data_IF_402029333274
#
_entry.id   IF_402029333274
#
_cell.length_a   1.000
_cell.length_b   1.000
_cell.length_c   1.000
_cell.angle_alpha   90.00
_cell.angle_beta   90.00
_cell.angle_gamma   90.00
#
_symmetry.space_group_name_H-M   'P 1'
#
loop_
_entity.id
_entity.type
_entity.pdbx_description
1 polymer ?
#
# COMPACT_ATOMS: atom_id res chain seq x y z
N UNK A 1 31.05 -9.29 3.63
CA UNK A 1 31.11 -9.39 5.07
C UNK A 1 29.91 -9.68 5.30
N UNK A 2 29.61 -10.65 6.60
CA UNK A 2 28.14 -10.63 7.40
C UNK A 2 28.16 -11.18 8.44
N UNK A 3 27.74 -10.10 9.17
CA UNK A 3 27.34 -10.81 10.99
C UNK A 3 25.75 -10.59 10.51
N UNK A 4 25.36 -11.18 10.12
CA UNK A 4 23.59 -10.68 10.10
C UNK A 4 22.91 -11.84 11.45
N UNK A 5 21.95 -11.52 12.13
CA UNK A 5 21.46 -12.26 13.16
C UNK A 5 22.45 -12.26 14.73
N UNK A 6 23.47 -11.82 14.28
CA UNK A 6 24.65 -11.45 15.41
C UNK A 6 23.71 -10.60 16.40
N UNK A 7 22.84 -10.74 17.22
CA UNK A 7 22.25 -10.56 18.28
C UNK A 7 22.79 -9.35 19.53
N UNK A 8 23.89 -10.09 19.75
CA UNK A 8 24.92 -10.07 20.94
C UNK A 8 25.69 -9.01 20.27
N UNK A 9 26.18 -8.74 19.07
CA UNK A 9 27.45 -7.95 18.75
C UNK A 9 26.54 -6.17 19.06
N UNK A 10 27.79 -5.96 20.02
CA UNK A 10 27.57 -4.25 20.43
C UNK A 10 28.07 -3.62 19.74
N UNK A 11 29.51 -3.84 19.14
CA UNK A 11 30.30 -3.20 18.25
C UNK A 11 31.33 -4.23 16.81
N UNK A 12 31.43 -3.60 16.00
CA UNK A 12 32.08 -4.34 14.75
C UNK A 12 33.56 -4.51 15.14
N UNK A 13 33.98 -5.53 14.71
CA UNK A 13 35.47 -5.32 14.42
C UNK A 13 35.92 -4.24 14.03
N UNK A 14 37.05 -4.11 13.55
CA UNK A 14 37.68 -2.65 13.09
C UNK A 14 37.81 -3.28 11.81
N UNK A 15 37.29 -2.22 10.57
CA UNK A 15 37.50 -2.59 9.00
C UNK A 15 38.58 -1.82 8.46
N UNK A 16 39.45 -1.56 9.16
CA UNK A 16 40.49 -0.98 8.32
C UNK A 16 41.50 -1.13 7.56
N UNK A 17 41.34 -2.40 7.35
CA UNK A 17 42.27 -3.49 5.98
C UNK A 17 41.09 -4.01 5.07
N UNK A 18 39.71 -3.31 5.66
CA UNK A 18 38.24 -3.78 4.39
C UNK A 18 38.66 -3.25 3.43
N UNK A 19 39.03 -2.93 2.64
CA UNK A 19 39.42 -2.06 0.98
C UNK A 19 38.73 -2.64 0.03
N UNK A 20 38.71 -4.15 0.05
CA UNK A 20 37.67 -4.82 -1.06
C UNK A 20 36.48 -5.15 -0.86
N UNK A 21 35.99 -4.31 0.60
CA UNK A 21 34.37 -5.20 1.11
C UNK A 21 33.26 -4.47 0.09
N UNK A 22 32.76 -5.09 -0.59
CA UNK A 22 31.78 -4.39 -1.40
C UNK A 22 30.43 -4.82 -0.76
N UNK A 23 30.24 -5.60 -0.22
CA UNK A 23 28.99 -5.94 0.55
C UNK A 23 29.12 -6.28 2.10
N UNK A 24 28.66 -5.47 2.91
CA UNK A 24 28.02 -5.45 4.52
C UNK A 24 26.83 -5.80 4.77
N UNK A 25 26.26 -7.00 5.66
CA UNK A 25 25.42 -7.53 6.19
C UNK A 25 25.46 -7.65 7.63
N UNK A 26 24.34 -6.37 8.26
CA UNK A 26 24.21 -6.46 9.85
C UNK A 26 22.97 -6.75 10.19
N UNK A 27 21.53 -7.16 9.49
CA UNK A 27 20.31 -7.41 9.62
C UNK A 27 20.60 -8.24 10.79
N UNK A 28 19.45 -7.72 11.57
CA UNK A 28 19.42 -8.42 13.46
C UNK A 28 20.09 -7.83 14.29
N UNK A 29 21.18 -7.34 13.84
CA UNK A 29 22.15 -7.31 15.17
C UNK A 29 21.29 -5.70 15.73
N UNK A 30 20.67 -6.67 16.61
CA UNK A 30 19.57 -6.07 17.57
C UNK A 30 20.36 -5.06 18.73
N UNK A 31 21.42 -5.55 19.15
CA UNK A 31 22.64 -5.29 20.25
C UNK A 31 23.61 -3.91 19.72
N UNK A 32 23.92 -3.60 18.51
CA UNK A 32 24.82 -2.98 17.35
C UNK A 32 24.49 -1.48 17.85
N UNK A 33 24.99 -0.91 18.63
CA UNK A 33 25.03 0.85 18.82
C UNK A 33 25.44 1.42 18.40
N UNK A 34 26.24 1.31 17.50
CA UNK A 34 27.51 2.15 16.67
C UNK A 34 28.30 1.37 15.66
N UNK A 35 27.98 1.66 14.31
CA UNK A 35 29.52 1.65 13.66
C UNK A 35 30.94 1.77 13.59
N UNK A 36 32.11 0.93 13.63
CA UNK A 36 33.30 1.93 13.52
C UNK A 36 33.55 2.97 12.74
N UNK A 37 34.46 4.07 13.25
CA UNK A 37 34.92 5.34 12.52
C UNK A 37 35.66 4.10 11.02
N UNK A 38 36.55 3.23 11.31
CA UNK A 38 37.14 2.52 10.42
C UNK A 38 36.07 2.03 8.76
N UNK A 39 34.56 2.21 8.97
CA UNK A 39 33.83 1.81 7.95
C UNK A 39 34.05 2.80 7.04
N UNK A 40 34.52 3.93 7.00
CA UNK A 40 35.55 4.99 5.97
C UNK A 40 36.34 4.32 5.24
N UNK A 41 37.16 3.61 5.75
CA UNK A 41 38.28 2.77 4.33
C UNK A 41 37.83 1.49 3.99
N UNK A 42 36.28 1.40 3.57
CA UNK A 42 35.43 0.27 3.05
C UNK A 42 35.35 1.46 1.93
N UNK A 43 36.27 1.75 0.95
CA UNK A 43 35.71 2.58 0.24
C UNK A 43 35.27 2.22 -1.64
N UNK A 44 35.32 0.64 -1.37
CA UNK A 44 34.34 -0.51 -2.03
C UNK A 44 33.22 -0.39 -2.02
N UNK A 45 32.48 -0.25 -0.80
CA UNK A 45 31.64 -0.55 -0.41
C UNK A 45 30.20 -0.20 -1.38
N UNK A 46 29.47 -0.58 -1.66
CA UNK A 46 28.52 -0.63 -2.65
C UNK A 46 27.17 -0.34 -1.87
N UNK A 47 26.70 -1.85 -0.78
CA UNK A 47 25.73 -2.25 -0.28
C UNK A 47 25.70 -2.13 1.31
N UNK A 48 25.22 -1.33 2.05
CA UNK A 48 25.16 -1.65 3.58
C UNK A 48 23.48 -2.40 4.18
N UNK A 49 23.73 -3.38 4.58
CA UNK A 49 22.26 -4.04 5.50
C UNK A 49 22.21 -3.41 6.93
N UNK A 50 21.20 -2.82 7.42
CA UNK A 50 21.47 -2.46 8.69
C UNK A 50 20.11 -2.88 9.22
N UNK A 51 19.14 -3.71 8.60
CA UNK A 51 17.81 -3.79 8.99
C UNK A 51 17.44 -4.80 10.20
N UNK A 52 16.61 -4.11 10.93
CA UNK A 52 16.11 -4.43 12.07
C UNK A 52 17.85 -4.37 13.50
N UNK A 53 18.70 -3.51 13.45
CA UNK A 53 19.34 -3.05 14.13
C UNK A 53 19.01 -2.10 14.97
N UNK A 54 18.28 -2.54 16.01
CA UNK A 54 16.90 -1.74 16.55
C UNK A 54 17.96 -1.05 17.74
N UNK A 55 18.90 -1.56 18.28
CA UNK A 55 19.46 -0.32 19.19
C UNK A 55 20.95 0.53 18.29
N UNK A 56 20.57 0.46 16.67
CA UNK A 56 21.77 1.68 16.36
C UNK A 56 21.63 2.55 16.49
N UNK A 57 22.37 3.55 17.09
CA UNK A 57 22.09 4.82 17.31
C UNK A 57 22.34 6.16 16.42
N UNK A 58 23.51 5.85 15.84
CA UNK A 58 23.88 7.22 14.98
C UNK A 58 24.94 6.21 13.85
N UNK A 59 25.01 6.67 12.51
CA UNK A 59 26.04 6.25 12.23
C UNK A 59 27.32 6.68 12.08
N UNK A 60 28.58 6.61 11.60
CA UNK A 60 29.76 7.42 12.03
C UNK A 60 29.81 8.34 10.68
N UNK A 61 30.20 9.53 10.77
CA UNK A 61 30.91 10.31 10.05
C UNK A 61 31.86 9.77 9.14
N UNK A 62 32.18 9.11 9.16
CA UNK A 62 33.32 8.65 7.67
C UNK A 62 32.74 7.77 6.96
N UNK A 63 31.26 6.73 7.14
CA UNK A 63 30.71 6.25 6.20
C UNK A 63 30.38 7.36 4.98
N UNK A 64 30.53 8.58 4.85
CA UNK A 64 30.85 9.60 3.96
C UNK A 64 32.17 9.16 3.15
N UNK A 65 32.85 8.46 3.51
CA UNK A 65 33.91 8.31 2.07
C UNK A 65 33.88 7.14 2.11
N UNK A 66 32.73 6.12 1.92
CA UNK A 66 32.31 4.68 1.17
C UNK A 66 31.33 5.89 -0.18
N UNK A 67 32.16 6.54 -0.67
CA UNK A 67 31.58 6.94 -2.52
C UNK A 67 31.12 6.26 -2.87
N UNK A 68 31.24 4.77 -3.33
CA UNK A 68 31.04 4.20 -4.03
C UNK A 68 29.59 3.16 -3.79
N UNK A 69 29.04 3.84 -2.31
CA UNK A 69 27.97 3.52 -1.34
C UNK A 69 27.23 3.62 -2.77
N UNK A 70 25.82 2.66 -3.05
CA UNK A 70 24.85 2.85 -3.66
C UNK A 70 23.19 2.67 -3.32
N UNK A 71 23.57 1.81 -2.37
CA UNK A 71 21.87 0.89 -1.34
C UNK A 71 22.89 1.22 0.33
N UNK A 72 21.69 2.09 0.94
CA UNK A 72 21.53 1.66 2.25
C UNK A 72 20.49 1.45 2.50
N UNK A 73 20.23 0.18 3.48
CA UNK A 73 19.10 -0.30 4.33
C UNK A 73 19.08 0.00 5.72
N UNK A 74 18.32 0.54 6.19
CA UNK A 74 18.42 0.89 7.59
C UNK A 74 16.57 0.57 8.32
N UNK A 75 16.13 -0.43 7.97
CA UNK A 75 14.30 -0.77 8.26
C UNK A 75 14.53 -1.45 9.47
N UNK A 76 13.68 -0.85 10.33
CA UNK A 76 13.62 -1.15 11.88
C UNK A 76 14.79 -0.73 12.65
N UNK A 77 15.25 0.18 12.63
CA UNK A 77 16.11 0.29 13.44
C UNK A 77 16.05 1.99 14.06
N UNK A 78 14.98 1.19 15.32
CA UNK A 78 14.13 2.30 15.64
C UNK A 78 14.62 3.14 16.63
N UNK A 79 16.25 3.13 16.96
CA UNK A 79 17.50 4.24 17.73
C UNK A 79 17.43 4.99 17.20
N UNK A 80 18.23 4.85 15.60
CA UNK A 80 18.60 5.81 14.96
C UNK A 80 17.45 7.47 14.65
N UNK A 81 18.40 8.06 15.29
CA UNK A 81 18.10 9.61 15.58
C UNK A 81 17.90 10.60 14.48
N UNK A 82 19.24 10.82 13.39
CA UNK A 82 20.04 10.95 12.55
C UNK A 82 20.75 10.49 11.88
N UNK A 83 21.08 11.08 10.26
CA UNK A 83 21.84 10.84 9.56
C UNK A 83 23.13 11.87 10.09
N UNK A 84 24.37 11.46 9.35
CA UNK A 84 25.98 12.20 9.59
C UNK A 84 25.47 13.22 8.29
N UNK A 85 26.19 14.28 8.82
CA UNK A 85 26.38 15.00 7.75
C UNK A 85 26.87 14.87 6.03
N UNK A 86 27.98 13.91 6.59
CA UNK A 86 28.96 13.25 5.34
C UNK A 86 28.21 12.31 4.94
N UNK A 87 26.49 12.07 4.85
CA UNK A 87 26.26 11.53 4.36
C UNK A 87 25.91 11.87 2.83
N UNK A 88 25.93 13.31 2.30
CA UNK A 88 26.01 13.76 1.26
C UNK A 88 26.96 13.57 0.38
N UNK A 89 28.22 12.83 1.15
CA UNK A 89 29.66 12.46 0.17
C UNK A 89 29.09 10.99 -0.27
N UNK A 90 28.48 10.41 -0.38
CA UNK A 90 27.96 9.28 -0.97
C UNK A 90 27.22 9.46 -2.43
N UNK A 91 27.97 10.38 -2.80
CA UNK A 91 26.99 11.06 -4.74
C UNK A 91 26.62 9.66 -5.20
N UNK A 92 26.96 8.67 -5.52
CA UNK A 92 26.52 7.46 -5.79
C UNK A 92 25.59 6.95 -5.36
N UNK A 93 24.83 7.22 -4.13
CA UNK A 93 23.70 6.63 -3.63
C UNK A 93 22.80 6.42 -4.46
N UNK A 94 21.89 5.30 -4.32
CA UNK A 94 20.57 5.74 -5.51
C UNK A 94 19.34 4.87 -4.00
N UNK A 95 19.33 4.46 -3.29
CA UNK A 95 18.63 3.93 -2.33
C UNK A 95 19.04 4.24 -1.02
N UNK A 96 17.90 4.76 -0.49
CA UNK A 96 18.31 5.46 1.11
C UNK A 96 16.46 4.84 1.56
N UNK A 97 16.98 3.40 2.38
CA UNK A 97 15.95 3.09 3.12
C UNK A 97 15.95 3.29 4.99
N UNK A 98 15.22 3.92 4.79
CA UNK A 98 15.12 4.34 6.70
C UNK A 98 13.45 4.14 6.76
N UNK A 99 13.15 2.58 7.15
CA UNK A 99 11.81 2.23 7.06
C UNK A 99 11.67 2.02 8.58
N UNK A 100 10.66 2.60 9.24
CA UNK A 100 10.46 2.22 10.63
C UNK A 100 11.60 3.22 11.34
N UNK A 101 12.09 3.84 10.97
CA UNK A 101 13.17 4.83 11.73
C UNK A 101 12.66 5.41 12.53
N UNK A 102 11.75 5.04 13.83
CA UNK A 102 10.38 5.83 14.34
C UNK A 102 10.98 7.00 15.55
N UNK A 103 12.56 7.13 15.68
CA UNK A 103 12.73 8.02 16.47
C UNK A 103 13.64 9.37 15.39
N UNK A 104 13.61 9.02 14.28
CA UNK A 104 14.67 10.15 12.97
C UNK A 104 13.71 11.05 13.47
N UNK A 105 14.60 12.56 13.26
CA UNK A 105 13.93 13.79 13.61
C UNK A 105 13.61 14.17 12.37
N UNK A 106 14.52 14.27 11.65
CA UNK A 106 15.19 15.29 10.29
C UNK A 106 16.20 14.25 9.43
N UNK A 107 16.03 14.66 8.48
CA UNK A 107 17.65 13.89 7.39
C UNK A 107 18.61 15.70 7.34
N UNK A 108 19.78 15.51 7.68
CA UNK A 108 20.50 16.42 6.78
C UNK A 108 20.32 16.87 5.40
N UNK A 109 20.82 18.36 5.75
CA UNK A 109 20.81 18.95 4.61
C UNK A 109 21.49 18.77 3.20
N UNK A 110 22.63 17.99 3.64
CA UNK A 110 23.40 17.65 2.79
C UNK A 110 22.63 16.35 2.15
N UNK A 111 21.93 15.69 2.34
CA UNK A 111 20.99 14.90 1.29
C UNK A 111 20.78 15.35 -0.26
N UNK A 112 20.88 16.61 -0.25
CA UNK A 112 20.41 17.47 -1.70
C UNK A 112 21.99 17.39 -2.56
N UNK A 113 22.90 16.70 -2.14
CA UNK A 113 24.23 16.04 -2.62
C UNK A 113 23.82 15.35 -3.42
N UNK A 114 23.16 14.24 -3.19
CA UNK A 114 22.72 12.83 -3.66
C UNK A 114 21.95 13.00 -4.70
N UNK A 115 22.80 13.43 -6.16
CA UNK A 115 21.92 13.29 -7.33
C UNK A 115 21.93 12.47 -8.20
N UNK A 116 21.77 11.24 -7.64
CA UNK A 116 22.04 9.35 -7.92
C UNK A 116 21.10 9.21 -7.23
N UNK A 117 20.28 9.94 -6.17
CA UNK A 117 19.39 8.77 -5.63
C UNK A 117 18.34 8.73 -6.64
N UNK A 118 17.68 8.12 -6.03
CA UNK A 118 16.66 7.16 -7.07
C UNK A 118 15.12 6.96 -5.99
N UNK A 119 15.09 6.74 -5.12
CA UNK A 119 14.48 6.11 -3.87
C UNK A 119 14.98 6.30 -2.88
N UNK A 120 13.99 7.31 -2.02
CA UNK A 120 13.72 7.74 -0.46
C UNK A 120 12.76 7.00 0.17
N UNK A 121 12.78 5.94 0.62
CA UNK A 121 12.18 5.67 1.98
C UNK A 121 12.10 5.49 3.26
N UNK A 122 11.10 6.98 3.64
CA UNK A 122 10.97 7.11 5.13
C UNK A 122 9.40 7.02 5.89
N UNK A 123 9.26 5.82 5.02
CA UNK A 123 8.11 5.11 6.09
C UNK A 123 8.26 4.43 6.97
N UNK A 124 7.36 5.21 8.04
CA UNK A 124 7.10 4.87 9.62
C UNK A 124 7.78 5.42 10.57
N UNK A 125 8.86 6.28 9.94
CA UNK A 125 9.76 7.53 10.91
C UNK A 125 8.87 8.67 11.33
N UNK A 126 7.64 7.80 12.57
CA UNK A 126 6.91 8.85 13.26
C UNK A 126 7.02 9.90 13.90
N UNK A 127 8.62 10.28 13.94
CA UNK A 127 8.73 11.63 14.55
C UNK A 127 9.71 12.21 13.83
N UNK A 128 9.55 12.04 12.28
CA UNK A 128 10.05 13.10 10.90
C UNK A 128 8.96 14.03 11.17
N UNK A 129 9.35 15.26 11.02
CA UNK A 129 8.70 16.24 11.51
C UNK A 129 8.90 16.69 9.95
N UNK A 130 10.11 17.16 9.37
CA UNK A 130 10.44 17.86 8.14
C UNK A 130 11.64 17.66 7.16
N UNK A 131 11.50 18.12 6.18
CA UNK A 131 12.67 17.43 5.05
C UNK A 131 13.26 18.68 4.76
N UNK A 132 14.21 18.56 4.69
CA UNK A 132 15.33 19.62 3.72
C UNK A 132 14.63 20.30 2.97
N UNK A 133 14.68 21.88 3.07
CA UNK A 133 14.22 22.80 1.66
C UNK A 133 15.05 23.41 1.17
N UNK A 134 14.83 24.15 0.00
CA UNK A 134 15.74 24.78 -1.03
C UNK A 134 16.56 23.60 -1.60
N UNK A 135 16.13 22.30 -1.80
CA UNK A 135 17.27 21.24 -2.78
C UNK A 135 16.73 20.40 -3.65
N UNK A 136 17.03 20.10 -4.55
CA UNK A 136 16.08 19.00 -5.74
C UNK A 136 17.42 18.24 -6.02
N UNK A 137 16.86 16.31 -5.75
CA UNK A 137 17.14 15.57 -6.02
C UNK A 137 16.94 15.42 -7.55
N UNK A 138 17.39 15.37 -8.17
CA UNK A 138 17.43 15.29 -9.69
C UNK A 138 16.29 14.31 -9.88
N UNK A 139 17.34 12.77 -9.45
CA UNK A 139 17.08 11.66 -9.54
C UNK A 139 15.49 10.90 -9.03
N UNK A 140 15.25 11.85 -8.17
CA UNK A 140 14.54 11.17 -7.03
C UNK A 140 13.05 10.91 -8.29
N UNK A 141 12.41 9.51 -8.13
CA UNK A 141 11.30 8.90 -8.70
C UNK A 141 10.47 8.80 -7.92
N UNK A 142 11.04 7.68 -6.63
CA UNK A 142 10.13 7.71 -5.31
C UNK A 142 10.23 8.29 -4.20
N UNK A 143 9.44 8.64 -3.52
CA UNK A 143 9.49 9.64 -1.92
C UNK A 143 8.44 8.60 -1.23
N UNK A 144 8.71 7.98 -0.48
CA UNK A 144 7.67 7.54 0.99
C UNK A 144 7.65 7.81 2.13
N UNK A 145 6.82 8.48 2.89
CA UNK A 145 6.58 9.29 3.84
C UNK A 145 5.24 8.48 4.15
N UNK A 146 5.11 7.39 4.37
CA UNK A 146 4.20 6.68 4.52
C UNK A 146 4.09 6.47 6.06
N UNK A 147 2.74 6.45 6.89
CA UNK A 147 2.91 6.47 8.33
C UNK A 147 3.78 7.26 9.01
N UNK A 148 4.58 8.58 8.38
CA UNK A 148 4.66 9.82 8.93
C UNK A 148 4.65 10.88 9.46
N UNK A 149 3.60 9.69 11.12
CA UNK A 149 2.55 10.76 11.75
C UNK A 149 2.67 12.44 11.93
N UNK A 150 4.29 12.69 12.30
CA UNK A 150 4.17 14.16 12.48
C UNK A 150 4.34 14.88 11.26
N UNK A 151 4.42 14.91 10.64
CA UNK A 151 5.21 15.30 9.25
C UNK A 151 3.79 16.12 8.53
N UNK A 152 3.75 17.52 8.79
CA UNK A 152 2.51 18.20 8.38
C UNK A 152 2.71 19.43 7.34
N UNK A 153 3.66 19.66 6.68
CA UNK A 153 4.32 20.38 5.55
C UNK A 153 4.56 19.24 4.25
N UNK A 154 3.94 19.68 2.90
CA UNK A 154 4.06 19.08 1.72
C UNK A 154 5.56 18.47 1.35
N UNK A 155 6.32 18.27 0.69
CA UNK A 155 7.56 17.78 0.43
C UNK A 155 8.48 18.28 -0.24
N UNK A 156 8.19 19.45 -0.77
CA UNK A 156 9.25 19.88 -1.48
C UNK A 156 10.96 19.60 -1.83
N UNK A 157 10.80 18.43 -1.99
CA UNK A 157 12.49 18.12 -1.87
C UNK A 157 12.86 17.74 -3.53
N UNK A 158 12.02 17.17 -4.50
CA UNK A 158 12.54 17.42 -5.63
C UNK A 158 10.95 17.44 -6.90
N UNK A 159 11.42 17.98 -7.79
CA UNK A 159 10.01 18.26 -8.88
C UNK A 159 10.17 17.05 -9.53
N UNK A 160 11.25 16.13 -9.70
CA UNK A 160 11.36 15.01 -10.52
C UNK A 160 10.36 13.55 -10.07
N UNK A 161 9.75 13.46 -8.73
CA UNK A 161 8.98 12.44 -8.62
C UNK A 161 7.83 11.75 -9.10
N UNK A 162 8.02 10.64 -9.17
CA UNK A 162 7.19 9.97 -10.11
C UNK A 162 6.16 9.00 -9.48
N UNK A 163 6.33 8.69 -8.10
CA UNK A 163 5.53 8.39 -7.14
C UNK A 163 5.99 8.64 -5.73
N UNK A 164 4.63 9.82 -5.34
CA UNK A 164 4.95 10.12 -3.86
C UNK A 164 3.78 9.25 -3.03
N UNK A 165 4.19 8.73 -1.94
CA UNK A 165 3.28 8.41 -0.79
C UNK A 165 3.14 9.15 0.41
N UNK A 166 2.13 9.79 0.59
CA UNK A 166 2.38 10.63 2.18
C UNK A 166 0.45 10.42 2.60
N UNK A 167 0.49 9.22 2.80
CA UNK A 167 -0.83 8.35 3.71
C UNK A 167 0.02 8.27 5.27
N UNK A 168 -0.56 8.49 6.13
CA UNK A 168 -0.91 8.64 7.35
C UNK A 168 0.06 9.55 7.77
N UNK A 169 0.00 10.88 6.71
CA UNK A 169 0.92 12.01 6.99
C UNK A 169 -0.11 13.00 7.94
N UNK A 170 0.49 13.86 8.34
CA UNK A 170 -0.47 15.24 9.18
C UNK A 170 -0.40 16.29 7.99
N UNK A 171 0.15 16.05 6.99
CA UNK A 171 -0.06 17.27 5.67
C UNK A 171 -1.57 18.10 5.50
N UNK A 172 -1.55 19.10 5.48
CA UNK A 172 -2.78 20.14 5.56
C UNK A 172 -3.16 20.48 4.04
N UNK A 173 -2.16 21.03 3.50
CA UNK A 173 -2.45 21.46 2.51
C UNK A 173 -1.23 20.86 0.98
N UNK A 174 -1.59 21.12 -0.12
CA UNK A 174 -0.81 20.71 -1.33
C UNK A 174 -0.61 21.96 -2.18
N UNK A 175 0.86 22.45 -2.10
CA UNK A 175 0.97 23.86 -2.75
C UNK A 175 0.62 23.39 -4.29
N UNK A 176 0.81 24.82 -4.97
CA UNK A 176 0.66 25.36 -6.27
C UNK A 176 1.56 24.78 -7.27
N UNK A 177 2.79 24.42 -6.86
CA UNK A 177 3.74 24.07 -7.01
C UNK A 177 4.14 22.56 -7.58
N UNK A 178 2.74 21.88 -7.04
CA UNK A 178 2.92 20.62 -7.03
C UNK A 178 3.11 20.62 -8.82
N UNK A 179 1.77 21.44 -9.41
CA UNK A 179 1.59 21.52 -10.75
C UNK A 179 3.10 21.14 -12.13
N UNK A 180 4.36 21.60 -11.61
CA UNK A 180 5.55 21.79 -12.25
C UNK A 180 6.30 20.49 -11.78
N UNK A 181 5.50 19.48 -11.59
CA UNK A 181 6.29 17.87 -11.30
C UNK A 181 5.39 17.35 -12.49
N UNK A 182 5.95 17.48 -13.76
CA UNK A 182 5.42 16.99 -14.62
C UNK A 182 5.58 15.52 -14.89
N UNK A 183 6.06 14.76 -14.11
CA UNK A 183 6.56 13.58 -13.81
C UNK A 183 5.76 12.94 -12.95
N UNK A 184 5.08 13.47 -11.41
CA UNK A 184 4.08 12.99 -10.75
C UNK A 184 3.06 11.73 -11.41
N UNK A 185 3.16 10.82 -11.49
CA UNK A 185 1.87 9.78 -11.96
C UNK A 185 1.81 9.18 -10.72
N UNK A 186 2.06 9.02 -9.68
CA UNK A 186 1.08 8.64 -8.78
C UNK A 186 1.34 8.97 -7.18
N UNK A 187 -0.04 9.67 -6.80
CA UNK A 187 0.23 10.47 -5.56
C UNK A 187 -0.81 9.71 -4.68
N UNK A 188 -0.22 9.45 -3.32
CA UNK A 188 -1.16 8.30 -2.33
C UNK A 188 -1.05 9.70 -0.92
N UNK A 189 -2.20 10.06 -0.93
CA UNK A 189 -2.60 10.71 0.14
C UNK A 189 -3.69 10.34 0.97
N UNK A 190 -4.06 10.75 2.64
CA UNK A 190 -4.46 10.87 3.72
C UNK A 190 -5.56 11.83 3.45
N UNK A 191 -6.62 12.14 3.69
CA UNK A 191 -7.90 13.04 4.24
C UNK A 191 -7.54 12.96 5.45
N UNK A 192 -7.53 14.97 5.72
CA UNK A 192 -7.73 15.57 6.72
C UNK A 192 -8.67 16.10 6.65
N UNK A 193 -9.38 16.39 7.84
CA UNK A 193 -10.96 17.35 7.79
C UNK A 193 -10.62 18.88 7.76
N UNK A 194 -8.89 18.92 8.17
CA UNK A 194 -8.04 20.26 7.60
C UNK A 194 -8.21 20.80 6.47
N UNK A 195 -7.64 19.95 5.26
CA UNK A 195 -7.34 19.34 4.42
C UNK A 195 -8.32 20.55 3.46
N UNK A 196 -8.08 21.98 3.42
CA UNK A 196 -9.02 22.68 2.74
C UNK A 196 -9.11 22.48 1.16
N UNK A 197 -10.05 22.50 0.41
CA UNK A 197 -11.04 22.34 -0.72
C UNK A 197 -9.45 22.29 -1.60
N UNK A 198 -9.17 21.21 -2.44
CA UNK A 198 -7.99 21.29 -3.24
C UNK A 198 -7.77 20.93 -4.42
N UNK A 199 -8.24 22.41 -5.49
CA UNK A 199 -9.03 21.70 -7.10
C UNK A 199 -7.99 21.79 -7.75
N UNK A 200 -6.55 22.22 -7.26
CA UNK A 200 -5.30 21.89 -8.37
C UNK A 200 -4.70 20.84 -8.03
N UNK A 201 -5.25 19.76 -7.02
CA UNK A 201 -4.73 18.64 -6.71
C UNK A 201 -5.36 17.63 -7.16
N UNK A 202 -6.65 17.86 -7.78
CA UNK A 202 -7.68 16.51 -7.44
C UNK A 202 -7.23 16.05 -9.31
N UNK A 203 -7.00 16.56 -9.88
CA UNK A 203 -6.11 16.28 -11.56
C UNK A 203 -5.38 15.03 -11.03
N UNK A 204 -4.71 15.16 -10.30
CA UNK A 204 -3.43 14.61 -9.71
C UNK A 204 -3.00 13.56 -9.13
N UNK A 205 -4.33 13.29 -8.05
CA UNK A 205 -4.64 12.39 -6.64
C UNK A 205 -4.84 10.78 -7.03
N UNK A 206 -3.87 9.85 -7.22
CA UNK A 206 -4.48 8.33 -7.81
C UNK A 206 -4.80 7.48 -6.71
N UNK A 207 -4.79 8.00 -5.09
CA UNK A 207 -5.19 6.96 -4.45
C UNK A 207 -5.17 8.12 -3.12
N UNK A 208 -6.66 8.04 -2.46
CA UNK A 208 -7.32 8.52 -1.19
C UNK A 208 -7.53 7.37 -0.46
N UNK A 209 -6.87 7.78 1.15
CA UNK A 209 -7.21 6.86 2.52
C UNK A 209 -8.07 7.49 3.35
N UNK A 210 -9.06 7.68 3.83
CA UNK A 210 -9.95 8.15 4.58
C UNK A 210 -10.01 7.84 5.98
N UNK A 211 -9.75 7.63 7.08
CA UNK A 211 -9.75 6.67 8.14
C UNK A 211 -10.09 7.38 9.30
N UNK A 212 -11.11 6.87 9.98
CA UNK A 212 -11.91 7.34 11.24
C UNK A 212 -11.95 8.98 11.22
N UNK A 213 -13.01 9.17 10.31
CA UNK A 213 -13.21 10.26 10.18
C UNK A 213 -14.81 10.63 10.97
N UNK A 214 -15.42 11.27 11.18
CA UNK A 214 -16.56 11.88 11.81
C UNK A 214 -17.36 12.46 10.77
N UNK A 215 -17.17 12.20 9.83
CA UNK A 215 -17.95 12.56 8.44
C UNK A 215 -19.34 11.98 8.24
N UNK A 216 -20.31 12.50 8.01
CA UNK A 216 -21.77 11.90 7.42
C UNK A 216 -21.81 11.33 5.99
N UNK A 217 -20.72 12.35 5.19
CA UNK A 217 -21.07 12.85 3.37
C UNK A 217 -19.83 12.53 3.33
N UNK A 218 -18.82 12.02 1.87
CA UNK A 218 -18.26 12.53 1.32
C UNK A 218 -17.60 13.77 1.11
N UNK A 219 -16.66 14.53 1.00
CA UNK A 219 -16.86 15.88 0.23
C UNK A 219 -17.04 15.86 -1.41
N UNK A 220 -17.90 16.89 -1.37
CA UNK A 220 -17.97 16.99 -3.10
C UNK A 220 -16.64 16.72 -4.04
N UNK A 221 -15.68 17.59 -3.68
CA UNK A 221 -13.77 16.92 -4.45
C UNK A 221 -13.88 15.46 -4.46
N UNK A 222 -14.07 14.66 -3.85
CA UNK A 222 -13.28 13.53 -4.17
C UNK A 222 -14.73 12.51 -5.47
N UNK A 223 -15.86 13.84 -5.68
CA UNK A 223 -16.64 13.47 -7.10
C UNK A 223 -15.46 13.62 -8.81
N UNK A 224 -15.35 14.90 -8.04
CA UNK A 224 -14.29 15.61 -8.94
C UNK A 224 -12.75 15.37 -9.51
N UNK A 225 -12.66 14.21 -8.35
CA UNK A 225 -11.02 13.77 -8.60
C UNK A 225 -11.23 12.59 -10.01
N UNK A 226 -10.82 13.15 -11.16
CA UNK A 226 -10.67 12.19 -12.25
C UNK A 226 -9.72 11.86 -12.54
N UNK A 227 -8.67 11.37 -11.58
CA UNK A 227 -7.15 10.36 -11.74
C UNK A 227 -7.43 9.48 -10.62
N UNK A 228 -8.71 9.62 -9.94
CA UNK A 228 -8.64 9.11 -8.48
C UNK A 228 -8.88 7.06 -9.11
N UNK A 229 -8.07 6.38 -8.69
CA UNK A 229 -8.05 4.73 -9.18
C UNK A 229 -8.22 4.13 -7.53
N UNK A 230 -7.96 4.40 -6.59
CA UNK A 230 -8.16 3.88 -5.40
C UNK A 230 -8.76 4.48 -4.23
N UNK A 231 -9.75 4.33 -4.06
CA UNK A 231 -10.10 4.95 -2.38
C UNK A 231 -10.18 3.70 -1.00
N UNK A 232 -10.03 4.03 -0.08
CA UNK A 232 -10.20 3.41 1.06
C UNK A 232 -11.04 4.29 2.22
N UNK A 233 -12.04 3.97 2.33
CA UNK A 233 -12.48 4.15 3.65
C UNK A 233 -12.42 3.09 5.03
N UNK A 234 -11.79 3.56 5.86
CA UNK A 234 -11.71 2.37 6.77
C UNK A 234 -12.67 3.59 8.36
N UNK A 235 -13.16 2.61 8.96
CA UNK A 235 -13.43 3.00 10.35
C UNK A 235 -14.24 4.56 10.27
N UNK A 236 -14.92 4.89 9.22
CA UNK A 236 -15.84 6.07 9.16
C UNK A 236 -17.23 5.78 9.55
N UNK A 237 -17.30 6.22 10.63
CA UNK A 237 -18.89 5.42 11.85
C UNK A 237 -20.03 6.33 11.50
N UNK A 238 -19.64 7.56 11.38
CA UNK A 238 -20.65 8.58 10.99
C UNK A 238 -21.54 8.00 9.50
N UNK A 239 -20.36 8.17 8.48
CA UNK A 239 -21.05 8.02 6.89
C UNK A 239 -21.89 7.26 6.62
N UNK A 240 -23.07 7.81 5.87
CA UNK A 240 -24.00 7.11 5.40
C UNK A 240 -24.40 6.70 4.49
N UNK A 241 -23.71 7.39 3.53
CA UNK A 241 -23.81 7.03 2.20
C UNK A 241 -22.85 7.67 0.86
N UNK A 242 -22.60 6.93 0.05
CA UNK A 242 -21.28 6.69 -0.80
C UNK A 242 -22.33 7.40 -1.74
N UNK A 243 -21.31 8.75 -2.33
CA UNK A 243 -21.97 9.39 -3.43
C UNK A 243 -21.46 8.85 -4.81
N UNK A 244 -22.13 9.66 -5.75
CA UNK A 244 -21.15 9.19 -7.21
C UNK A 244 -19.96 9.52 -6.95
N UNK A 245 -18.65 8.10 -7.53
CA UNK A 245 -17.68 8.35 -7.59
C UNK A 245 -17.37 8.63 -9.39
N UNK A 246 -16.15 8.89 -9.37
CA UNK A 246 -15.43 8.31 -10.84
C UNK A 246 -15.35 7.59 -11.06
N UNK A 247 -15.26 7.32 -12.89
CA UNK A 247 -15.57 6.19 -13.02
C UNK A 247 -13.89 5.48 -13.26
N UNK A 248 -12.85 6.46 -13.44
CA UNK A 248 -11.23 6.28 -13.46
C UNK A 248 -10.86 4.89 -12.11
N UNK A 249 -12.16 4.89 -11.28
CA UNK A 249 -11.79 4.23 -10.13
C UNK A 249 -11.58 2.51 -10.27
N UNK A 250 -10.83 2.03 -9.73
CA UNK A 250 -10.07 0.63 -10.14
C UNK A 250 -10.55 -0.48 -8.57
N UNK A 251 -10.47 0.65 -7.08
CA UNK A 251 -10.55 0.00 -6.26
C UNK A 251 -11.34 0.43 -5.10
N UNK A 252 -12.49 0.46 -4.66
CA UNK A 252 -13.10 0.92 -3.60
C UNK A 252 -13.16 -0.15 -2.28
N UNK A 253 -12.22 0.28 -1.45
CA UNK A 253 -12.69 -0.61 -0.15
C UNK A 253 -13.38 0.33 0.94
N UNK A 254 -14.19 -0.04 1.41
CA UNK A 254 -14.79 0.71 2.71
C UNK A 254 -15.06 -0.54 3.66
N UNK A 255 -14.28 -0.38 5.04
CA UNK A 255 -13.59 -1.48 6.00
C UNK A 255 -14.48 -0.81 7.36
N UNK A 256 -15.29 -1.31 8.27
CA UNK A 256 -15.74 -0.75 9.53
C UNK A 256 -16.46 0.17 9.14
N UNK A 257 -17.23 0.28 8.40
CA UNK A 257 -18.12 2.20 8.14
C UNK A 257 -19.76 1.46 8.94
N UNK A 258 -19.70 1.49 10.16
CA UNK A 258 -20.83 1.03 10.65
C UNK A 258 -22.15 1.37 10.56
N UNK A 259 -22.18 3.01 9.51
CA UNK A 259 -23.72 3.38 9.75
C UNK A 259 -23.54 3.60 8.38
N UNK A 260 -22.92 3.48 7.34
CA UNK A 260 -23.09 3.00 6.05
C UNK A 260 -24.44 2.39 5.37
N UNK A 261 -25.40 2.78 5.11
CA UNK A 261 -26.26 2.46 4.55
C UNK A 261 -27.13 2.39 3.09
N UNK A 262 -26.51 3.51 2.15
CA UNK A 262 -26.86 3.64 0.94
C UNK A 262 -25.65 4.08 -0.14
N UNK A 263 -25.95 3.81 -1.27
CA UNK A 263 -24.93 3.71 -1.97
C UNK A 263 -25.56 4.48 -2.98
N UNK A 264 -26.08 5.82 -3.36
CA UNK A 264 -26.06 7.00 -4.50
C UNK A 264 -25.14 6.97 -5.46
N UNK A 265 -24.90 6.05 -5.95
CA UNK A 265 -23.51 5.58 -7.47
C UNK A 265 -24.00 4.36 -8.08
N UNK A 266 -23.40 4.41 -9.09
CA UNK A 266 -23.38 3.61 -10.21
C UNK A 266 -21.93 3.25 -10.62
N UNK A 267 -21.02 1.71 -10.40
CA UNK A 267 -20.12 1.60 -10.64
C UNK A 267 -19.98 1.30 -12.39
N UNK A 268 -19.79 2.08 -13.41
CA UNK A 268 -20.02 1.83 -14.49
C UNK A 268 -18.17 1.48 -15.15
N UNK A 269 -17.31 0.61 -14.29
CA UNK A 269 -16.11 0.48 -14.77
C UNK A 269 -16.22 -1.01 -14.10
N UNK A 270 -16.58 -1.77 -15.12
CA UNK A 270 -16.06 -3.13 -15.47
C UNK A 270 -15.02 -4.04 -14.82
N UNK A 271 -14.08 -3.23 -14.28
CA UNK A 271 -12.58 -3.60 -13.85
C UNK A 271 -12.51 -3.23 -12.26
N UNK A 272 -13.67 -2.56 -11.77
CA UNK A 272 -13.71 -2.26 -10.18
C UNK A 272 -13.44 -3.32 -9.40
N UNK A 273 -12.72 -3.58 -8.35
CA UNK A 273 -12.72 -4.40 -7.29
C UNK A 273 -13.65 -3.90 -6.26
N UNK A 274 -14.73 -4.41 -5.41
CA UNK A 274 -15.95 -3.44 -4.83
C UNK A 274 -15.46 -4.74 -3.43
N UNK A 275 -15.00 -3.93 -2.13
CA UNK A 275 -14.52 -4.59 -1.12
C UNK A 275 -15.44 -3.57 0.48
N UNK A 276 -16.00 -4.09 0.71
CA UNK A 276 -17.23 -3.96 1.71
C UNK A 276 -17.17 -4.56 2.92
N UNK A 277 -15.70 -4.72 3.64
CA UNK A 277 -15.56 -5.13 5.24
C UNK A 277 -16.31 -4.37 6.07
N UNK A 278 -17.16 -5.19 6.76
CA UNK A 278 -18.14 -5.02 7.92
C UNK A 278 -19.12 -4.05 7.82
N UNK A 279 -19.42 -3.62 7.16
CA UNK A 279 -20.50 -2.95 6.50
C UNK A 279 -22.21 -3.50 6.69
N UNK A 280 -22.55 -3.48 7.48
CA UNK A 280 -23.44 -4.73 7.83
C UNK A 280 -24.64 -3.19 7.84
N UNK A 281 -24.90 -2.72 7.84
CA UNK A 281 -26.25 -1.53 7.48
C UNK A 281 -26.15 -1.34 6.31
N UNK A 282 -25.49 -2.14 5.37
CA UNK A 282 -25.85 -1.59 3.70
C UNK A 282 -27.68 -2.42 3.41
N UNK A 283 -28.50 -1.48 2.97
CA UNK A 283 -29.89 -1.77 2.67
C UNK A 283 -30.04 -2.89 2.07
N UNK A 284 -30.95 -3.12 1.71
CA UNK A 284 -31.43 -3.72 0.27
C UNK A 284 -30.67 -3.86 -1.08
N UNK A 285 -30.69 -2.53 -1.42
CA UNK A 285 -30.99 -1.31 -2.80
C UNK A 285 -29.30 -1.56 -2.74
N UNK A 286 -28.66 -1.06 -2.06
CA UNK A 286 -27.19 -1.16 -2.47
C UNK A 286 -26.63 -2.15 -2.32
N UNK A 287 -26.83 -3.53 -1.64
CA UNK A 287 -26.25 -4.76 -1.73
C UNK A 287 -26.98 -5.67 -3.38
N UNK A 288 -28.17 -5.31 -3.33
CA UNK A 288 -28.42 -5.76 -4.71
C UNK A 288 -27.52 -5.02 -6.41
N UNK A 289 -27.33 -3.42 -5.79
CA UNK A 289 -26.38 -2.74 -6.42
C UNK A 289 -25.03 -3.63 -6.81
N UNK A 290 -24.01 -3.70 -5.89
CA UNK A 290 -23.17 -4.63 -5.31
C UNK A 290 -23.32 -5.67 -6.61
N UNK A 291 -24.38 -6.45 -6.05
CA UNK A 291 -24.61 -7.82 -6.23
C UNK A 291 -25.00 -8.17 -8.12
N UNK A 292 -25.54 -6.82 -8.54
CA UNK A 292 -25.99 -6.45 -9.77
C UNK A 292 -24.78 -6.39 -10.75
N UNK A 293 -24.12 -5.52 -10.30
CA UNK A 293 -22.56 -4.70 -10.93
C UNK A 293 -21.35 -5.33 -11.60
N UNK A 294 -21.39 -5.41 -12.66
CA UNK A 294 -20.10 -5.67 -13.64
C UNK A 294 -18.99 -5.71 -13.27
N UNK A 295 -18.19 -6.82 -12.33
CA UNK A 295 -16.85 -6.24 -11.52
C UNK A 295 -15.61 -6.85 -11.95
N UNK A 296 -14.37 -6.57 -11.37
CA UNK A 296 -13.89 -7.77 -11.47
C UNK A 296 -13.75 -8.97 -10.08
N UNK A 297 -14.25 -8.20 -8.96
CA UNK A 297 -14.52 -9.32 -8.09
C UNK A 297 -15.35 -7.88 -7.02
N UNK A 298 -16.59 -8.57 -6.17
CA UNK A 298 -16.78 -7.55 -4.80
C UNK A 298 -16.94 -8.73 -3.81
N UNK A 299 -16.56 -7.71 -2.72
CA UNK A 299 -17.05 -8.75 -1.51
C UNK A 299 -18.27 -7.54 -0.57
N UNK A 300 -18.85 -8.24 0.01
CA UNK A 300 -19.63 -7.40 0.87
C UNK A 300 -20.63 -7.94 2.06
N UNK A 301 -20.96 -7.69 3.17
CA UNK A 301 -21.68 -8.59 4.28
C UNK A 301 -22.50 -9.19 3.68
N UNK A 302 -22.98 -10.58 3.98
CA UNK A 302 -24.46 -11.04 4.37
C UNK A 302 -24.21 -12.59 4.94
N UNK A 303 -25.75 -12.31 5.66
CA UNK A 303 -26.12 -13.22 6.33
C UNK A 303 -26.35 -15.09 5.62
N UNK A 304 -26.68 -14.65 4.74
CA UNK A 304 -27.40 -15.68 3.47
C UNK A 304 -26.72 -15.56 2.10
N UNK A 305 -26.72 -16.53 1.09
CA UNK A 305 -26.73 -16.32 0.03
C UNK A 305 -28.00 -15.95 -0.75
N UNK A 306 -27.69 -14.78 -1.78
CA UNK A 306 -28.76 -14.32 -2.54
C UNK A 306 -29.30 -14.85 -3.22
N UNK A 307 -30.45 -14.24 -3.43
CA UNK A 307 -31.74 -14.90 -4.16
C UNK A 307 -31.19 -15.29 -6.00
N UNK A 308 -30.23 -14.37 -6.26
CA UNK A 308 -30.40 -14.02 -7.58
C UNK A 308 -28.68 -15.32 -7.91
N UNK A 309 -28.07 -16.24 -6.99
CA UNK A 309 -27.17 -17.14 -7.22
C UNK A 309 -28.52 -18.51 -6.83
N UNK A 310 -29.39 -18.98 -7.76
CA UNK A 310 -29.97 -19.82 -8.04
C UNK A 310 -29.98 -21.55 -8.16
N UNK A 311 -28.50 -22.26 -8.38
CA UNK A 311 -27.61 -22.72 -7.72
C UNK A 311 -26.76 -22.56 -6.31
N UNK A 312 -27.15 -23.55 -5.85
CA UNK A 312 -26.25 -23.37 -4.51
C UNK A 312 -25.75 -25.34 -4.00
N UNK A 313 -24.58 -25.07 -3.22
CA UNK A 313 -24.25 -26.17 -2.69
C UNK A 313 -24.14 -26.09 -1.55
N UNK A 314 -24.05 -27.05 -0.95
CA UNK A 314 -23.45 -26.53 1.09
C UNK A 314 -22.59 -27.51 1.03
N UNK A 315 -22.03 -28.25 0.22
CA UNK A 315 -20.91 -29.06 0.32
C UNK A 315 -19.65 -28.06 0.26
N UNK A 316 -18.27 -28.41 0.85
CA UNK A 316 -17.08 -27.72 1.30
C UNK A 316 -16.38 -27.45 0.32
N UNK A 317 -16.31 -28.42 -1.01
CA UNK A 317 -15.51 -27.96 -2.36
C UNK A 317 -15.50 -28.54 -3.73
N UNK A 318 -16.96 -28.43 -4.06
CA UNK A 318 -17.45 -28.47 -5.43
C UNK A 318 -18.63 -28.26 -5.85
N UNK A 319 -19.31 -27.75 -6.72
CA UNK A 319 -21.06 -27.86 -7.28
C UNK A 319 -20.65 -28.54 -8.63
N UNK A 320 -21.96 -29.01 -9.30
CA UNK A 320 -21.74 -29.27 -10.49
C UNK A 320 -23.52 -28.35 -10.91
N UNK A 321 -23.36 -28.16 -12.17
CA UNK A 321 -24.49 -27.75 -12.37
C UNK A 321 -24.79 -28.04 -14.08
N UNK A 322 -25.49 -28.76 -14.15
CA UNK A 322 -26.14 -28.96 -15.00
C UNK A 322 -26.78 -27.79 -15.94
N UNK A 323 -26.99 -27.33 -17.15
CA UNK A 323 -27.37 -26.23 -17.82
C UNK A 323 -28.32 -26.97 -18.83
N UNK A 324 -29.58 -26.80 -18.15
CA UNK A 324 -30.60 -27.66 -18.91
C UNK A 324 -31.08 -26.51 -19.61
N UNK A 325 -31.17 -26.45 -21.13
CA UNK A 325 -31.87 -26.06 -22.15
C UNK A 325 -31.72 -24.70 -22.53
N UNK A 326 -30.15 -24.23 -23.30
CA UNK A 326 -29.91 -23.53 -24.83
C UNK A 326 -28.93 -23.87 -25.21
N UNK A 327 -27.89 -23.67 -26.46
CA UNK A 327 -26.60 -23.63 -26.81
C UNK A 327 -26.19 -23.02 -25.58
N UNK A 328 -25.31 -22.56 -25.30
CA UNK A 328 -24.63 -21.45 -24.52
C UNK A 328 -24.28 -20.93 -25.91
N UNK A 329 -24.01 -19.65 -26.05
CA UNK A 329 -23.91 -18.08 -26.81
C UNK A 329 -21.99 -18.41 -26.69
N UNK A 330 -21.69 -18.04 -27.88
CA UNK A 330 -19.92 -18.18 -28.36
C UNK A 330 -19.52 -17.51 -27.28
N UNK A 331 -20.03 -16.89 -26.09
CA UNK A 331 -19.24 -15.90 -24.71
C UNK A 331 -20.46 -15.86 -23.95
N UNK A 332 -20.89 -16.76 -23.04
CA UNK A 332 -21.74 -16.81 -21.63
C UNK A 332 -21.03 -16.28 -20.76
N UNK A 333 -21.04 -15.12 -19.90
CA UNK A 333 -20.97 -14.69 -19.05
C UNK A 333 -22.12 -15.40 -17.35
N UNK A 334 -21.01 -15.79 -16.60
CA UNK A 334 -21.27 -15.93 -15.00
C UNK A 334 -21.00 -15.39 -13.95
N UNK A 335 -22.06 -15.63 -13.21
CA UNK A 335 -21.74 -14.62 -11.42
C UNK A 335 -21.86 -15.90 -10.68
N UNK A 336 -20.78 -16.03 -10.34
CA UNK A 336 -20.82 -17.02 -9.04
C UNK A 336 -20.40 -16.13 -7.47
N UNK A 337 -20.76 -16.71 -6.28
CA UNK A 337 -20.29 -16.30 -5.38
C UNK A 337 -19.70 -17.16 -4.27
N UNK A 338 -18.72 -16.90 -3.21
CA UNK A 338 -18.38 -17.35 -2.68
C UNK A 338 -18.99 -17.48 -0.81
N UNK A 339 -19.33 -17.93 0.23
CA UNK A 339 -19.84 -17.58 1.60
C UNK A 339 -18.75 -17.99 2.28
N UNK A 340 -17.85 -16.72 2.60
CA UNK A 340 -16.75 -16.50 4.00
C UNK A 340 -16.84 -16.25 4.62
N UNK A 341 -17.25 -17.90 5.79
CA UNK A 341 -17.39 -18.12 6.56
C UNK A 341 -15.97 -18.38 7.69
N UNK A 342 -15.45 -16.91 8.49
CA UNK A 342 -14.86 -17.49 9.60
C UNK A 342 -15.13 -18.01 10.53
N UNK A 343 -14.54 -19.27 11.12
CA UNK A 343 -14.56 -19.66 12.24
C UNK A 343 -13.04 -19.29 13.40
N UNK A 344 -13.11 -18.52 13.76
CA UNK A 344 -11.97 -18.35 14.53
C UNK A 344 -11.16 -19.52 15.99
N UNK A 345 -9.90 -19.56 15.36
CA UNK A 345 -9.25 -19.42 17.09
C UNK A 345 -8.83 -18.33 17.50
N UNK A 346 -9.16 -18.07 19.18
CA UNK A 346 -8.72 -16.86 19.41
C UNK A 346 -6.87 -17.36 19.32
N UNK A 347 -6.30 -16.13 19.16
CA UNK A 347 -4.78 -15.67 19.54
C UNK A 347 -4.03 -15.62 17.91
N UNK A 348 -4.12 -14.76 17.33
CA UNK A 348 -2.64 -13.54 17.14
C UNK A 348 -3.07 -12.34 17.23
N UNK A 349 -2.60 -11.10 18.05
CA UNK A 349 -2.86 -10.06 17.88
C UNK A 349 -1.63 -9.54 16.46
N UNK A 350 -1.82 -9.50 15.38
CA UNK A 350 -1.22 -8.61 14.04
C UNK A 350 -2.65 -8.69 12.88
N UNK A 351 -2.82 -7.58 12.18
CA UNK A 351 -4.12 -6.85 11.34
C UNK A 351 -3.69 -7.36 9.79
N UNK A 352 -4.97 -7.59 9.22
CA UNK A 352 -4.97 -7.89 7.95
C UNK A 352 -4.43 -9.27 7.63
N UNK A 353 -5.54 -10.08 6.74
CA UNK A 353 -5.02 -11.35 6.27
C UNK A 353 -5.12 -11.36 4.62
N UNK A 354 -4.37 -12.40 4.27
CA UNK A 354 -4.08 -12.60 2.53
C UNK A 354 -5.19 -13.66 2.88
N UNK A 355 -6.37 -13.74 1.78
CA UNK A 355 -7.27 -14.55 0.94
C UNK A 355 -7.06 -14.98 -0.03
N UNK A 356 -6.65 -15.68 -0.67
CA UNK A 356 -6.71 -16.19 -2.19
C UNK A 356 -7.49 -17.31 -2.61
N UNK A 357 -8.32 -16.82 -3.34
CA UNK A 357 -9.36 -17.62 -3.93
C UNK A 357 -9.71 -18.70 -5.28
N UNK A 358 -8.73 -19.61 -5.17
CA UNK A 358 -8.77 -20.78 -6.78
C UNK A 358 -9.99 -21.14 -6.82
N UNK A 359 -10.55 -20.92 -8.15
CA UNK A 359 -11.46 -21.76 -8.80
C UNK A 359 -11.35 -22.64 -10.31
N UNK A 360 -11.85 -23.33 -10.17
CA UNK A 360 -11.55 -24.50 -11.44
C UNK A 360 -13.13 -24.97 -12.13
N UNK A 361 -13.33 -24.64 -13.48
CA UNK A 361 -14.28 -25.16 -14.28
C UNK A 361 -14.07 -25.69 -14.69
N UNK A 362 -14.60 -27.18 -14.82
CA UNK A 362 -14.34 -28.21 -15.66
C UNK A 362 -15.72 -28.78 -15.97
N UNK A 363 -15.74 -28.72 -18.01
CA UNK A 363 -16.87 -29.35 -18.37
C UNK A 363 -17.04 -31.31 -17.74
N UNK A 364 -17.95 -31.60 -17.68
CA UNK A 364 -18.52 -33.32 -17.62
C UNK A 364 -18.21 -33.93 -18.69
N UNK A 365 -18.60 -33.10 -19.61
CA UNK A 365 -19.00 -34.16 -20.92
C UNK A 365 -18.55 -33.63 -22.52
N UNK A 366 -17.81 -32.86 -22.82
CA UNK A 366 -17.45 -32.30 -24.05
C UNK A 366 -16.05 -32.08 -24.31
N UNK A 367 -15.62 -31.79 -25.32
CA UNK A 367 -14.17 -31.98 -25.95
C UNK A 367 -14.32 -30.47 -26.35
N UNK A 368 -15.21 -29.50 -26.43
CA UNK A 368 -15.48 -28.20 -27.31
C UNK A 368 -15.24 -27.20 -26.43
N UNK A 369 -15.02 -27.37 -25.13
CA UNK A 369 -15.67 -26.19 -24.06
C UNK A 369 -14.17 -25.86 -23.57
N UNK A 370 -13.35 -24.97 -24.10
CA UNK A 370 -12.09 -24.59 -23.52
C UNK A 370 -12.55 -23.71 -22.29
N UNK A 371 -12.19 -24.12 -21.03
CA UNK A 371 -12.53 -22.93 -20.04
C UNK A 371 -10.16 -22.66 -19.56
N UNK A 372 -10.74 -20.97 -19.91
CA UNK A 372 -9.11 -20.76 -19.66
C UNK A 372 -9.20 -21.18 -18.47
N UNK A 373 -7.58 -21.47 -17.98
CA UNK A 373 -7.29 -21.73 -16.26
C UNK A 373 -7.59 -20.17 -15.97
N UNK A 374 -8.06 -20.02 -15.20
CA UNK A 374 -7.88 -18.25 -14.24
C UNK A 374 -7.76 -18.19 -13.42
N UNK A 375 -6.52 -17.54 -12.94
CA UNK A 375 -5.77 -17.29 -11.62
C UNK A 375 -6.21 -16.66 -10.74
N UNK A 376 -5.43 -17.60 -9.66
CA UNK A 376 -6.55 -17.10 -8.37
C UNK A 376 -6.65 -15.62 -7.88
N UNK A 377 -7.86 -15.53 -7.65
CA UNK A 377 -8.07 -14.31 -7.03
C UNK A 377 -7.74 -13.88 -5.47
N UNK A 378 -6.93 -12.73 -5.06
CA UNK A 378 -6.49 -12.29 -4.26
C UNK A 378 -6.54 -11.13 -3.57
N UNK A 379 -6.72 -11.13 -2.12
CA UNK A 379 -7.50 -10.19 -1.89
C UNK A 379 -6.71 -9.82 -0.08
N UNK A 380 -6.41 -8.82 0.60
CA UNK A 380 -6.53 -8.75 1.73
C UNK A 380 -7.92 -8.38 2.75
N UNK A 381 -8.07 -8.59 3.67
CA UNK A 381 -9.19 -8.71 4.52
C UNK A 381 -8.62 -8.71 5.87
N UNK A 382 -9.84 -7.68 6.31
CA UNK A 382 -9.55 -7.81 8.17
C UNK A 382 -9.61 -9.21 8.86
N UNK A 383 -8.96 -9.45 10.08
CA UNK A 383 -8.85 -10.67 10.51
C UNK A 383 -10.73 -11.13 11.35
N UNK A 384 -11.54 -9.96 11.63
CA UNK A 384 -12.72 -9.99 11.52
C UNK A 384 -13.83 -10.71 10.59
N UNK A 385 -13.22 -10.53 9.61
CA UNK A 385 -14.17 -10.68 7.88
C UNK A 385 -15.16 -11.99 8.81
N UNK A 386 -16.32 -11.97 9.07
CA UNK A 386 -17.34 -13.27 9.09
C UNK A 386 -18.58 -12.97 8.34
N UNK A 387 -18.73 -14.17 7.85
CA UNK A 387 -20.53 -13.85 7.31
C UNK A 387 -20.39 -12.33 5.53
N UNK A 388 -19.28 -12.95 4.88
CA UNK A 388 -19.20 -12.05 3.61
C UNK A 388 -19.38 -13.07 2.48
N UNK A 389 -19.80 -12.76 1.45
CA UNK A 389 -20.17 -13.04 -0.04
C UNK A 389 -18.95 -12.57 -0.61
N UNK A 390 -18.38 -13.47 -1.31
CA UNK A 390 -16.99 -12.98 -2.54
C UNK A 390 -17.40 -13.51 -3.83
N UNK A 391 -18.27 -12.06 -4.78
CA UNK A 391 -18.83 -12.43 -5.98
C UNK A 391 -17.63 -12.08 -6.93
N UNK A 392 -17.68 -12.59 -7.92
CA UNK A 392 -16.81 -12.97 -9.23
C UNK A 392 -17.75 -13.33 -10.30
N UNK A 393 -17.27 -12.70 -11.33
CA UNK A 393 -17.35 -13.15 -13.13
C UNK A 393 -16.56 -13.66 -13.70
N UNK A 394 -16.92 -14.30 -14.82
CA UNK A 394 -16.08 -15.16 -15.85
C UNK A 394 -16.80 -15.28 -16.75
N UNK A 395 -16.13 -16.17 -18.01
CA UNK A 395 -16.86 -16.35 -19.34
C UNK A 395 -16.43 -17.72 -19.32
N UNK A 396 -17.41 -18.54 -20.03
CA UNK A 396 -17.21 -19.61 -21.33
C UNK A 396 -17.27 -19.30 -22.20
N UNK A 397 -16.35 -19.53 -23.11
CA UNK A 397 -16.44 -19.76 -24.63
C UNK A 397 -16.39 -20.82 -25.31
N UNK A 398 -16.82 -21.00 -25.88
CA UNK A 398 -17.08 -22.57 -26.80
C UNK A 398 -16.53 -21.91 -28.07
N UNK A 399 -15.14 -23.36 -28.30
CA UNK A 399 -14.65 -23.32 -29.13
C UNK A 399 -15.52 -23.68 -30.75
#
# INVERSE_FOLDING_TARGET
MNFSESTNLKKLPDLSTASNLILLYLNGCTSLVELPSSIGNAINLKSLYLTGCSGLVKLPSSIGNATNLQNLYCHSCSSLVELPFSIGNATNLRCLYLVNCSSMVELPSSIGNLHKLAELNLKGCSKLEVLPTKINLESLYILDLTDCLMFKSFPEISTNIKVLKLMGTAIKEVPLSIKLWSRLCDLEMSYNENLKELPHALGIITTLYIKNTEMREIPLWVKKSSCLRELKLIGCKKLVSLPQLSDSLLYLEVENCESLERLDCLFNNPKISLKFFNCFKLNKEARDLIIKTSTNYAVLPSREVHANFTYRANTRSSMAISLNQRPLSITSRFKACIFLVYRGDKEEEANVREISISYHIKEKHSLDVFVPYRRAKYFTAPSTLTKHLFIFEFNLKRM
#
